data_IF_729608058896
#
_entry.id   IF_729608058896
#
_cell.length_a   1.000
_cell.length_b   1.000
_cell.length_c   1.000
_cell.angle_alpha   90.00
_cell.angle_beta   90.00
_cell.angle_gamma   90.00
#
_symmetry.space_group_name_H-M   'P 1'
#
loop_
_entity.id
_entity.type
_entity.pdbx_description
1 polymer ?
#
# COMPACT_ATOMS: atom_id res chain seq x y z
N UNK A 1 27.66 -14.23 14.86
CA UNK A 1 25.90 -14.04 15.12
C UNK A 1 25.78 -12.42 15.11
N UNK A 2 24.97 -12.52 14.06
CA UNK A 2 24.71 -10.66 14.31
C UNK A 2 23.22 -11.08 14.51
N UNK A 3 22.41 -10.58 15.74
CA UNK A 3 20.88 -10.26 16.38
C UNK A 3 20.46 -9.71 15.51
N UNK A 4 19.75 -10.63 14.22
CA UNK A 4 18.73 -9.69 13.37
C UNK A 4 17.38 -9.40 14.52
N UNK A 5 17.12 -8.39 14.55
CA UNK A 5 15.96 -7.76 15.55
C UNK A 5 14.73 -8.25 15.16
N UNK A 6 14.37 -8.55 14.08
CA UNK A 6 13.31 -9.30 13.55
C UNK A 6 13.02 -10.14 13.77
N UNK A 7 14.52 -10.98 13.71
CA UNK A 7 14.18 -12.53 14.37
C UNK A 7 13.96 -12.68 15.54
N UNK A 8 13.92 -11.97 16.95
CA UNK A 8 13.91 -12.35 17.30
C UNK A 8 12.35 -11.88 18.52
N UNK A 9 11.46 -11.96 17.66
CA UNK A 9 9.94 -12.00 17.93
C UNK A 9 9.50 -10.91 18.88
N UNK A 10 10.38 -10.06 19.92
CA UNK A 10 10.41 -9.43 20.70
C UNK A 10 10.08 -7.93 20.20
N UNK A 11 10.21 -7.49 19.39
CA UNK A 11 10.77 -5.97 18.40
C UNK A 11 9.32 -5.58 17.95
N UNK A 12 8.58 -6.25 17.16
CA UNK A 12 7.59 -5.85 16.14
C UNK A 12 6.91 -4.85 16.79
N UNK A 13 6.29 -4.95 17.62
CA UNK A 13 5.32 -4.53 18.59
C UNK A 13 5.40 -3.65 19.62
N UNK A 14 7.05 -3.36 19.18
CA UNK A 14 7.46 -2.18 20.53
C UNK A 14 7.92 -1.15 19.33
N UNK A 15 6.41 -0.81 18.41
CA UNK A 15 6.59 0.51 17.87
C UNK A 15 6.46 1.74 18.58
N UNK A 16 7.39 2.67 17.90
CA UNK A 16 7.55 3.88 18.89
C UNK A 16 6.49 4.68 19.31
N UNK A 17 6.11 4.72 20.60
CA UNK A 17 5.38 5.62 21.49
C UNK A 17 4.73 6.73 20.53
N UNK A 18 3.06 7.38 20.03
CA UNK A 18 2.71 8.32 19.93
C UNK A 18 3.22 9.41 20.79
N UNK A 19 4.04 10.21 20.08
CA UNK A 19 4.29 11.38 21.52
C UNK A 19 3.70 13.12 20.31
N UNK A 20 3.93 14.16 21.34
CA UNK A 20 3.14 15.00 21.06
C UNK A 20 3.64 15.72 19.70
N UNK A 21 5.02 15.83 18.82
CA UNK A 21 5.04 15.73 17.69
C UNK A 21 4.51 14.96 16.35
N UNK A 22 4.41 13.55 16.60
CA UNK A 22 3.66 12.67 15.86
C UNK A 22 2.27 13.31 15.96
N UNK A 23 1.93 13.74 17.29
CA UNK A 23 -0.02 13.93 17.31
C UNK A 23 -0.06 15.11 16.08
N UNK A 24 0.42 16.66 16.07
CA UNK A 24 0.93 17.66 15.36
C UNK A 24 0.51 17.21 13.94
N UNK A 25 1.99 16.25 13.41
CA UNK A 25 1.91 15.83 12.36
C UNK A 25 0.94 15.14 11.83
N UNK A 26 0.53 14.54 12.62
CA UNK A 26 -1.09 13.46 12.73
C UNK A 26 -1.91 14.80 11.75
N UNK A 27 -2.30 15.86 12.97
CA UNK A 27 -3.16 17.04 12.51
C UNK A 27 -2.85 17.33 11.38
N UNK A 28 -1.82 17.91 10.92
CA UNK A 28 -1.23 18.47 9.65
C UNK A 28 -1.18 17.38 8.70
N UNK A 29 -1.22 16.67 8.53
CA UNK A 29 -1.44 15.14 7.48
C UNK A 29 -3.43 15.33 7.36
N UNK A 30 -4.19 14.79 8.20
CA UNK A 30 -5.69 15.50 8.46
C UNK A 30 -5.96 16.33 7.47
N UNK A 31 -5.27 17.42 8.13
CA UNK A 31 -6.09 18.99 7.84
C UNK A 31 -6.04 18.70 6.34
N UNK A 32 -4.29 18.94 6.17
CA UNK A 32 -3.58 19.22 4.65
C UNK A 32 -4.81 18.44 4.02
N UNK A 33 -4.76 16.77 4.14
CA UNK A 33 -5.66 16.32 3.49
C UNK A 33 -7.10 16.35 3.41
N UNK A 34 -7.91 16.71 4.26
CA UNK A 34 -9.05 17.29 4.22
C UNK A 34 -9.43 18.53 3.26
N UNK A 35 -8.54 19.21 3.18
CA UNK A 35 -8.58 20.68 2.47
C UNK A 35 -8.09 20.34 0.80
N UNK A 36 -7.05 18.87 0.61
CA UNK A 36 -7.08 18.86 -0.37
C UNK A 36 -8.13 18.11 -1.53
N UNK A 37 -8.75 17.63 -0.67
CA UNK A 37 -10.04 16.59 -1.10
C UNK A 37 -11.04 17.13 -1.16
N UNK A 38 -11.43 18.24 -0.08
CA UNK A 38 -12.38 19.09 -0.19
C UNK A 38 -12.33 20.41 -1.81
N UNK A 39 -11.25 20.22 -1.89
CA UNK A 39 -10.70 21.16 -3.16
C UNK A 39 -11.02 20.39 -4.24
N UNK A 40 -10.92 18.79 -4.36
CA UNK A 40 -10.74 18.32 -5.26
C UNK A 40 -12.72 18.09 -6.16
N UNK A 41 -13.27 17.60 -4.82
CA UNK A 41 -14.78 17.82 -4.21
C UNK A 41 -15.01 18.96 -5.52
N UNK A 42 -14.69 19.91 -5.26
CA UNK A 42 -15.42 20.86 -6.17
C UNK A 42 -14.91 21.00 -7.52
N UNK A 43 -14.44 19.94 -8.11
CA UNK A 43 -14.21 19.15 -9.78
C UNK A 43 -14.99 18.62 -9.65
N UNK A 44 -16.27 19.00 -10.81
CA UNK A 44 -17.64 17.74 -11.30
C UNK A 44 -17.08 16.74 -11.96
N UNK A 45 -15.58 16.78 -12.36
CA UNK A 45 -15.16 15.48 -13.68
C UNK A 45 -14.08 14.81 -12.92
N UNK A 46 -13.79 14.71 -11.16
CA UNK A 46 -13.09 14.28 -10.02
C UNK A 46 -13.54 12.69 -9.88
N UNK A 47 -12.57 12.36 -9.78
CA UNK A 47 -12.99 10.99 -9.57
C UNK A 47 -13.86 11.08 -8.32
N UNK A 48 -13.22 11.70 -7.40
CA UNK A 48 -13.83 11.92 -5.80
C UNK A 48 -15.66 12.62 -6.06
N UNK A 49 -15.83 13.29 -7.10
CA UNK A 49 -16.99 13.87 -7.55
C UNK A 49 -17.85 12.98 -7.50
N UNK A 50 -17.31 12.10 -8.58
CA UNK A 50 -18.34 10.59 -9.29
C UNK A 50 -18.47 9.63 -8.26
N UNK A 51 -17.44 9.45 -7.45
CA UNK A 51 -18.00 8.36 -6.49
C UNK A 51 -18.23 8.90 -5.12
N UNK A 52 -18.35 10.18 -5.15
CA UNK A 52 -19.51 10.69 -3.89
C UNK A 52 -21.01 10.65 -4.53
N UNK A 53 -21.51 11.01 -5.76
CA UNK A 53 -22.52 10.63 -6.23
C UNK A 53 -22.89 9.82 -6.45
N UNK A 54 -22.12 8.35 -6.72
CA UNK A 54 -22.33 7.01 -6.42
C UNK A 54 -23.12 6.96 -5.09
N UNK A 55 -22.29 7.26 -3.90
CA UNK A 55 -22.79 7.24 -2.42
C UNK A 55 -23.78 8.14 -2.13
N UNK A 56 -24.29 9.35 -2.74
CA UNK A 56 -25.27 9.88 -2.76
C UNK A 56 -26.55 9.39 -3.31
N UNK A 57 -26.32 8.69 -3.87
CA UNK A 57 -27.71 7.57 -4.49
C UNK A 57 -27.92 6.37 -3.98
N UNK A 58 -27.26 5.73 -2.61
CA UNK A 58 -27.39 4.66 -1.58
C UNK A 58 -28.43 4.59 -1.15
N UNK A 59 -29.35 3.69 -1.24
CA UNK A 59 -30.36 3.66 -0.42
C UNK A 59 -29.87 2.02 0.70
N UNK A 60 -29.81 2.55 1.87
CA UNK A 60 -29.48 1.27 2.81
C UNK A 60 -30.72 0.26 3.34
N UNK A 61 -32.15 0.68 2.74
CA UNK A 61 -33.38 0.52 3.04
C UNK A 61 -32.91 -1.12 1.52
N UNK A 62 -32.75 -0.60 -0.02
CA UNK A 62 -32.62 -1.83 -0.68
C UNK A 62 -30.60 -2.01 -1.10
N UNK A 63 -30.60 -3.09 -0.33
CA UNK A 63 -29.16 -3.52 -1.04
C UNK A 63 -29.18 -4.12 -2.41
N UNK A 64 -29.79 -3.84 -3.44
CA UNK A 64 -29.09 -4.07 -4.79
C UNK A 64 -29.03 -2.41 -5.33
N UNK A 65 -29.59 -1.24 -4.63
CA UNK A 65 -29.17 0.20 -5.05
C UNK A 65 -27.34 -0.19 -4.53
N UNK A 66 -26.87 -0.76 -3.68
CA UNK A 66 -25.45 -0.67 -3.21
C UNK A 66 -24.73 -1.88 -3.92
N UNK A 67 -25.05 -2.69 -4.34
CA UNK A 67 -24.74 -4.23 -4.50
C UNK A 67 -24.49 -3.50 -6.68
N UNK A 68 -25.43 -3.63 -7.24
CA UNK A 68 -25.66 -3.27 -8.44
C UNK A 68 -24.58 -2.15 -9.35
N UNK A 69 -24.11 -1.46 -7.98
CA UNK A 69 -23.39 -0.23 -8.97
C UNK A 69 -22.06 -0.57 -8.71
N UNK A 70 -21.47 -1.06 -7.58
CA UNK A 70 -19.49 -1.67 -7.08
C UNK A 70 -19.24 -2.53 -6.49
N UNK A 71 -18.27 -3.38 -6.90
CA UNK A 71 -18.15 -4.54 -6.60
C UNK A 71 -16.97 -4.25 -5.17
N UNK A 72 -16.64 -2.56 -4.70
CA UNK A 72 -16.12 -2.70 -3.45
C UNK A 72 -16.49 -1.12 -2.86
N UNK A 73 -17.55 -1.58 -2.57
CA UNK A 73 -18.40 -0.58 -1.88
C UNK A 73 -17.97 0.59 -0.38
N UNK A 74 -16.80 -0.40 0.52
CA UNK A 74 -16.77 0.51 1.62
C UNK A 74 -16.38 2.14 1.77
N UNK A 75 -15.79 2.44 1.22
CA UNK A 75 -15.64 3.93 1.09
C UNK A 75 -17.24 4.73 1.11
N UNK A 76 -17.71 4.03 -0.10
CA UNK A 76 -19.47 4.62 -0.68
C UNK A 76 -20.61 4.48 0.51
N UNK A 77 -20.02 2.76 1.22
CA UNK A 77 -21.01 3.46 2.44
C UNK A 77 -20.48 3.94 3.50
N UNK A 78 -19.40 4.37 3.63
CA UNK A 78 -19.02 5.37 4.76
C UNK A 78 -19.71 7.01 4.69
N UNK A 79 -19.11 7.72 2.96
CA UNK A 79 -19.61 8.69 2.61
C UNK A 79 -21.39 8.64 2.70
N UNK A 80 -21.81 7.52 2.41
CA UNK A 80 -23.28 7.43 1.91
C UNK A 80 -24.25 7.84 4.00
N UNK A 81 -23.72 6.75 4.58
CA UNK A 81 -23.62 7.03 5.73
C UNK A 81 -23.50 8.13 6.36
N UNK A 82 -22.40 8.80 6.48
CA UNK A 82 -22.14 10.03 7.32
C UNK A 82 -23.08 11.47 6.14
N UNK A 83 -23.45 11.27 4.78
CA UNK A 83 -24.32 11.83 4.67
C UNK A 83 -25.85 11.73 4.82
N UNK A 84 -26.37 10.93 5.16
CA UNK A 84 -27.48 10.49 5.64
C UNK A 84 -27.34 11.12 6.95
N UNK A 85 -26.68 11.41 8.08
CA UNK A 85 -26.44 11.65 9.18
C UNK A 85 -27.02 13.22 8.97
N UNK A 86 -26.79 13.59 7.79
CA UNK A 86 -26.63 15.79 7.86
C UNK A 86 -25.18 16.10 7.25
N UNK A 87 -23.98 15.11 7.22
CA UNK A 87 -23.06 15.94 6.81
C UNK A 87 -23.33 16.13 5.55
N UNK A 88 -22.34 17.16 4.55
CA UNK A 88 -22.30 17.77 3.38
C UNK A 88 -22.19 17.30 2.73
N UNK A 89 -22.10 16.09 1.71
CA UNK A 89 -21.60 15.58 0.63
C UNK A 89 -19.74 15.35 0.68
N UNK A 90 -19.83 17.16 0.17
CA UNK A 90 -17.97 17.21 -0.19
C UNK A 90 -17.39 16.88 1.38
N UNK A 91 -18.06 17.18 2.21
CA UNK A 91 -17.25 17.22 3.80
C UNK A 91 -16.97 15.62 4.43
N UNK A 92 -18.40 15.19 3.90
CA UNK A 92 -18.13 13.77 4.00
C UNK A 92 -16.90 13.12 3.43
N UNK A 93 -16.69 13.35 1.66
CA UNK A 93 -16.51 12.56 0.51
C UNK A 93 -14.58 12.87 1.70
N UNK A 94 -14.62 13.99 1.48
CA UNK A 94 -12.98 14.68 1.56
C UNK A 94 -12.65 14.34 3.30
N UNK A 95 -13.58 14.21 4.51
CA UNK A 95 -13.60 13.57 5.75
C UNK A 95 -12.97 12.17 5.70
N UNK A 96 -13.67 11.82 4.98
CA UNK A 96 -13.50 10.13 4.83
C UNK A 96 -12.10 9.61 4.20
N UNK A 97 -11.79 10.43 3.16
CA UNK A 97 -10.45 10.40 2.45
C UNK A 97 -9.17 10.60 3.33
N UNK A 98 -9.51 12.05 4.31
CA UNK A 98 -8.47 12.70 5.08
C UNK A 98 -8.00 11.57 6.53
N UNK A 99 -9.52 10.94 6.51
CA UNK A 99 -9.23 9.96 7.80
C UNK A 99 -8.05 8.69 7.23
N UNK A 100 -8.16 8.37 6.24
CA UNK A 100 -7.86 7.24 5.58
C UNK A 100 -6.04 7.57 5.51
N UNK A 101 -6.09 8.92 5.20
CA UNK A 101 -4.48 9.48 5.18
C UNK A 101 -4.03 9.41 6.18
N UNK A 102 -4.41 9.88 7.23
CA UNK A 102 -4.15 10.18 8.83
C UNK A 102 -3.97 8.79 9.78
N UNK A 103 -4.66 7.95 9.35
CA UNK A 103 -4.74 6.29 9.44
C UNK A 103 -3.30 5.87 8.79
N UNK A 104 -3.11 5.90 7.51
CA UNK A 104 -2.07 5.30 6.66
C UNK A 104 -0.59 5.92 7.26
N UNK A 105 -0.30 7.09 8.24
CA UNK A 105 0.26 7.86 8.47
C UNK A 105 0.56 6.87 9.57
N UNK A 106 -0.31 7.09 10.65
CA UNK A 106 0.06 6.27 12.21
C UNK A 106 0.54 4.91 11.94
N UNK A 107 -0.26 4.37 11.24
CA UNK A 107 0.92 3.09 10.63
C UNK A 107 2.24 2.92 10.04
N UNK A 108 2.23 3.52 9.18
CA UNK A 108 3.45 4.20 8.09
C UNK A 108 4.75 4.41 9.45
N UNK A 109 4.16 5.45 10.31
CA UNK A 109 5.18 5.70 11.15
C UNK A 109 5.46 4.87 12.37
N UNK A 110 4.51 3.97 12.77
CA UNK A 110 4.64 3.14 13.80
C UNK A 110 5.53 1.80 13.02
N UNK A 111 5.39 1.24 12.05
CA UNK A 111 6.10 0.42 11.15
C UNK A 111 7.45 0.53 10.72
N UNK A 112 7.32 1.89 10.23
CA UNK A 112 8.95 2.90 9.55
C UNK A 112 9.39 2.54 10.85
N UNK A 113 9.04 2.82 12.66
CA UNK A 113 9.46 3.90 13.85
C UNK A 113 10.19 1.94 13.78
N UNK A 114 9.11 0.74 13.75
CA UNK A 114 9.34 -0.64 14.44
C UNK A 114 10.85 -1.33 14.01
N UNK A 115 10.55 -0.90 12.66
CA UNK A 115 11.74 -1.46 11.64
C UNK A 115 12.96 -0.97 11.53
N UNK A 116 12.86 0.19 11.78
CA UNK A 116 14.70 1.08 11.86
C UNK A 116 15.31 1.23 13.21
N UNK A 117 14.51 0.43 14.32
CA UNK A 117 14.40 0.15 15.06
C UNK A 117 14.90 1.66 16.63
N UNK A 118 15.56 1.09 17.76
CA UNK A 118 15.33 1.83 19.01
C UNK A 118 16.57 3.07 18.66
N UNK A 119 17.36 2.68 17.85
CA UNK A 119 18.73 3.54 17.63
C UNK A 119 18.77 4.57 16.64
N UNK A 120 17.24 4.57 15.79
CA UNK A 120 17.01 5.54 14.27
C UNK A 120 16.70 6.54 15.33
N UNK A 121 17.24 7.60 14.43
CA UNK A 121 16.84 9.13 15.04
C UNK A 121 15.29 9.19 14.94
N UNK A 122 14.67 9.84 15.75
CA UNK A 122 13.44 9.73 16.09
C UNK A 122 12.61 10.65 15.17
N UNK A 123 13.19 12.07 15.24
CA UNK A 123 13.10 12.79 14.11
C UNK A 123 12.75 12.43 12.19
N UNK A 124 13.98 12.14 12.05
CA UNK A 124 14.48 11.55 10.43
C UNK A 124 12.77 10.13 10.37
N UNK A 125 12.24 9.69 11.71
CA UNK A 125 11.72 8.75 11.47
C UNK A 125 9.74 9.07 10.92
N UNK A 126 10.06 10.28 11.89
CA UNK A 126 8.37 11.28 12.03
C UNK A 126 8.88 11.98 10.77
N UNK A 127 9.44 12.67 10.42
CA UNK A 127 9.86 13.53 8.90
C UNK A 127 9.76 12.41 7.45
N UNK A 128 10.15 11.40 7.66
CA UNK A 128 10.22 10.47 6.47
C UNK A 128 8.53 9.68 6.69
N UNK A 129 8.29 9.47 7.68
CA UNK A 129 6.88 8.81 7.67
C UNK A 129 5.83 10.11 6.96
N UNK A 130 6.23 11.24 7.51
CA UNK A 130 5.12 12.17 7.16
C UNK A 130 5.85 12.98 5.42
N UNK A 131 6.89 12.53 4.93
CA UNK A 131 7.11 12.91 3.31
C UNK A 131 6.21 11.44 2.84
N UNK A 132 6.22 10.40 3.12
CA UNK A 132 5.45 9.41 2.68
C UNK A 132 3.89 9.24 2.27
N UNK A 133 3.43 10.43 3.03
CA UNK A 133 2.08 11.00 2.61
C UNK A 133 2.18 11.31 1.51
N UNK A 134 2.63 12.19 0.85
CA UNK A 134 2.96 13.12 -0.04
C UNK A 134 4.05 12.68 -1.46
N UNK A 135 4.54 11.36 -0.99
CA UNK A 135 5.96 11.11 -2.28
C UNK A 135 4.92 10.86 -3.34
N UNK A 136 5.64 10.81 -4.52
CA UNK A 136 5.10 10.75 -5.92
C UNK A 136 6.35 9.98 -6.67
N UNK A 137 6.01 9.84 -7.82
CA UNK A 137 7.25 8.92 -8.55
C UNK A 137 7.93 10.25 -8.57
N UNK A 138 9.72 10.01 -9.41
CA UNK A 138 10.24 11.00 -10.14
C UNK A 138 9.77 12.13 -11.40
N UNK A 139 9.93 12.83 -11.31
CA UNK A 139 9.47 13.85 -12.58
C UNK A 139 10.69 13.57 -13.50
N UNK A 140 10.24 13.16 -14.95
CA UNK A 140 10.90 13.08 -16.15
C UNK A 140 9.73 13.27 -17.12
N UNK A 141 9.62 14.87 -17.55
CA UNK A 141 8.46 15.39 -18.30
C UNK A 141 8.78 14.63 -19.91
N UNK A 142 10.08 14.68 -20.18
CA UNK A 142 10.29 13.87 -21.50
C UNK A 142 9.88 11.82 -21.65
N UNK A 143 9.48 11.92 -20.34
CA UNK A 143 9.27 10.34 -20.57
C UNK A 143 7.61 10.27 -20.41
N UNK A 144 7.44 10.70 -19.52
CA UNK A 144 5.86 10.74 -18.99
C UNK A 144 4.98 11.71 -17.80
N UNK A 145 4.32 12.40 -18.04
CA UNK A 145 3.18 13.32 -17.55
C UNK A 145 2.22 12.52 -16.22
N UNK A 146 2.15 11.70 -16.63
CA UNK A 146 1.42 10.19 -15.95
C UNK A 146 1.81 10.35 -14.67
N UNK A 147 2.41 10.84 -13.70
CA UNK A 147 2.79 10.77 -12.41
C UNK A 147 2.17 11.88 -11.69
N UNK A 148 1.80 12.94 -12.55
CA UNK A 148 1.19 14.66 -11.96
C UNK A 148 -0.49 14.37 -12.46
N UNK A 149 -0.68 13.23 -12.93
CA UNK A 149 -2.34 12.85 -12.83
C UNK A 149 -2.34 11.83 -11.87
N UNK A 150 -1.46 11.49 -10.72
CA UNK A 150 -1.51 10.27 -9.71
C UNK A 150 -1.61 8.82 -10.19
N UNK A 151 -1.57 8.78 -11.60
CA UNK A 151 -1.64 7.30 -12.07
C UNK A 151 -0.33 6.51 -12.03
N UNK A 152 1.12 7.39 -11.98
CA UNK A 152 2.47 7.02 -11.76
C UNK A 152 2.51 7.57 -10.62
N UNK A 153 1.71 7.30 -9.47
CA UNK A 153 2.16 7.24 -7.95
C UNK A 153 2.07 6.45 -6.66
N UNK A 154 2.99 6.39 -5.87
CA UNK A 154 2.76 5.82 -4.79
C UNK A 154 1.51 5.95 -3.91
N UNK A 155 1.33 7.43 -3.83
CA UNK A 155 -0.53 8.32 -3.07
C UNK A 155 -0.52 9.18 -4.82
N UNK A 156 -1.77 8.14 -4.78
CA UNK A 156 -2.93 8.44 -6.12
C UNK A 156 -3.90 9.47 -4.82
N UNK A 157 -4.05 10.85 -5.59
CA UNK A 157 -4.70 11.77 -4.59
C UNK A 157 -6.56 11.92 -4.81
N UNK A 158 -6.40 11.57 -6.40
CA UNK A 158 -7.58 11.57 -7.46
C UNK A 158 -8.49 10.70 -7.08
N UNK A 159 -8.27 9.23 -6.38
CA UNK A 159 -8.69 8.09 -6.26
C UNK A 159 -9.11 7.85 -4.93
N UNK A 160 -10.79 8.01 -3.99
CA UNK A 160 -10.70 7.49 -2.94
C UNK A 160 -10.62 6.53 -2.53
N UNK A 161 -11.08 5.44 -2.96
CA UNK A 161 -11.14 3.72 -3.09
C UNK A 161 -9.37 3.46 -2.66
N UNK A 162 -8.49 4.27 -3.62
CA UNK A 162 -6.98 4.00 -3.08
C UNK A 162 -6.66 4.58 -2.10
N UNK A 163 -7.36 5.99 -1.68
CA UNK A 163 -6.94 6.22 -0.28
C UNK A 163 -7.38 5.01 0.74
N UNK A 164 -8.33 4.64 1.05
CA UNK A 164 -9.17 3.77 1.39
C UNK A 164 -7.88 2.16 1.33
N UNK A 165 -8.07 1.81 0.34
CA UNK A 165 -7.32 0.50 0.15
C UNK A 165 -6.05 0.19 0.69
N UNK A 166 -5.48 1.74 0.49
CA UNK A 166 -3.86 1.71 1.16
C UNK A 166 -4.10 2.10 2.65
N UNK A 167 -5.13 2.37 3.13
CA UNK A 167 -5.62 2.16 4.88
C UNK A 167 -5.45 1.00 5.08
N UNK A 168 -6.23 0.11 4.89
CA UNK A 168 -6.12 -1.29 4.85
C UNK A 168 -4.87 -2.13 4.41
N UNK A 169 -4.38 -1.78 3.59
CA UNK A 169 -3.52 -2.49 3.57
C UNK A 169 -2.07 -2.30 4.66
N UNK A 170 -2.23 -1.11 5.07
CA UNK A 170 -0.90 -0.75 6.05
C UNK A 170 -2.11 -1.69 7.51
N UNK A 171 -3.07 -1.89 7.62
CA UNK A 171 -3.71 -2.90 8.41
C UNK A 171 -3.40 -4.25 8.31
N UNK A 172 -3.61 -5.01 6.97
CA UNK A 172 -3.34 -6.05 6.81
C UNK A 172 -1.55 -6.51 7.18
N UNK A 173 -0.99 -5.54 6.70
CA UNK A 173 0.42 -5.90 6.37
C UNK A 173 1.63 -5.62 7.31
N UNK A 174 1.18 -5.49 8.85
CA UNK A 174 1.70 -5.16 10.21
C UNK A 174 0.85 -6.78 10.84
N UNK A 175 -0.57 -6.76 10.55
CA UNK A 175 -0.91 -8.47 11.23
C UNK A 175 -0.64 -9.35 10.50
N UNK A 176 -0.12 -9.56 9.27
CA UNK A 176 0.26 -10.43 8.62
C UNK A 176 1.50 -10.80 8.80
N UNK A 177 2.67 -10.10 9.50
CA UNK A 177 4.12 -9.68 10.05
C UNK A 177 3.73 -10.44 11.35
N UNK A 178 2.97 -10.21 11.53
CA UNK A 178 3.00 -10.37 13.04
C UNK A 178 2.31 -11.90 13.18
N UNK A 179 1.70 -12.23 12.54
CA UNK A 179 0.93 -13.98 12.31
C UNK A 179 1.97 -15.02 12.07
N UNK A 180 3.22 -14.13 11.13
CA UNK A 180 4.70 -14.80 10.93
C UNK A 180 5.83 -15.03 11.91
N UNK A 181 5.88 -13.64 12.64
CA UNK A 181 7.09 -13.82 13.86
C UNK A 181 6.24 -14.75 15.54
N UNK A 182 5.03 -14.83 15.27
CA UNK A 182 4.47 -16.03 15.95
C UNK A 182 5.02 -17.28 15.70
N UNK A 183 4.85 -17.41 14.30
CA UNK A 183 5.12 -18.84 14.06
C UNK A 183 6.70 -19.15 14.07
N UNK A 184 7.61 -18.04 13.93
CA UNK A 184 8.72 -17.97 13.83
C UNK A 184 9.57 -18.40 14.91
N UNK A 185 8.96 -17.60 16.11
CA UNK A 185 8.77 -17.63 17.73
C UNK A 185 8.42 -19.13 18.19
N UNK A 186 7.73 -19.69 17.67
CA UNK A 186 6.83 -20.91 17.91
C UNK A 186 7.83 -22.12 17.30
N UNK A 187 8.54 -22.09 16.16
CA UNK A 187 9.50 -23.13 15.46
C UNK A 187 11.18 -22.76 16.28
N UNK A 188 11.24 -21.44 16.62
CA UNK A 188 12.56 -21.43 17.33
C UNK A 188 12.51 -22.02 18.97
N UNK A 189 11.02 -21.75 19.68
CA UNK A 189 10.89 -22.65 20.85
C UNK A 189 10.77 -24.52 20.82
N UNK A 190 10.46 -24.66 19.65
CA UNK A 190 10.99 -26.54 19.66
C UNK A 190 9.82 -26.83 20.12
N UNK A 191 8.02 -26.17 19.20
CA UNK A 191 7.29 -26.87 20.10
C UNK A 191 6.65 -27.62 18.98
N UNK A 192 6.38 -29.26 19.31
CA UNK A 192 5.89 -29.52 18.51
C UNK A 192 4.14 -29.70 17.48
N UNK A 193 4.07 -28.64 17.79
CA UNK A 193 2.86 -27.77 16.85
C UNK A 193 2.79 -26.66 17.19
N UNK A 194 3.31 -25.98 15.88
CA UNK A 194 3.21 -24.51 15.54
C UNK A 194 1.57 -23.75 14.89
N UNK A 195 0.34 -23.37 15.51
CA UNK A 195 -0.61 -22.97 15.20
C UNK A 195 -0.68 -21.87 15.59
N UNK A 196 -1.42 -20.70 15.21
CA UNK A 196 -2.10 -19.50 15.78
C UNK A 196 -3.67 -19.45 16.23
N UNK A 197 -3.62 -18.97 17.17
CA UNK A 197 -5.26 -18.57 17.82
C UNK A 197 -5.73 -18.17 17.08
N UNK A 198 -7.10 -19.17 16.83
CA UNK A 198 -8.04 -18.84 15.90
C UNK A 198 -8.44 -17.26 15.44
N UNK A 199 -8.66 -16.49 16.93
CA UNK A 199 -8.96 -15.09 16.81
C UNK A 199 -8.25 -14.45 15.76
N UNK A 200 -6.95 -14.93 15.61
CA UNK A 200 -5.74 -14.19 14.82
C UNK A 200 -6.42 -14.37 13.31
N UNK A 201 -6.85 -15.56 12.97
CA UNK A 201 -6.99 -16.01 11.32
C UNK A 201 -8.23 -15.52 11.73
N UNK A 202 -9.35 -15.32 11.86
CA UNK A 202 -10.39 -14.67 11.86
C UNK A 202 -10.08 -13.16 11.39
N UNK A 203 -9.30 -12.43 12.25
CA UNK A 203 -9.26 -10.80 12.23
C UNK A 203 -8.13 -11.02 11.16
N UNK A 204 -7.28 -11.91 11.02
CA UNK A 204 -6.77 -11.71 9.14
C UNK A 204 -7.22 -11.66 8.07
N UNK A 205 -8.67 -12.65 8.29
CA UNK A 205 -9.06 -13.28 6.85
C UNK A 205 -10.41 -11.77 6.94
N UNK A 206 -11.09 -11.21 8.00
CA UNK A 206 -11.65 -10.02 7.91
C UNK A 206 -11.01 -8.99 7.84
N UNK A 207 -9.53 -8.33 8.03
CA UNK A 207 -9.05 -7.49 7.22
C UNK A 207 -8.44 -7.68 6.13
N UNK A 208 -8.38 -8.96 5.19
CA UNK A 208 -7.82 -9.35 3.79
C UNK A 208 -9.15 -8.89 3.36
N UNK A 209 -10.44 -9.27 3.75
CA UNK A 209 -12.12 -9.49 2.98
C UNK A 209 -11.90 -8.05 2.75
N UNK A 210 -11.67 -7.33 3.82
CA UNK A 210 -12.31 -5.39 3.90
C UNK A 210 -11.58 -4.76 3.05
N UNK A 211 -10.06 -5.39 3.11
CA UNK A 211 -9.14 -4.42 2.15
C UNK A 211 -9.30 -4.96 0.34
N UNK A 212 -10.21 -5.85 0.23
CA UNK A 212 -11.06 -5.99 -1.33
C UNK A 212 -12.16 -5.90 -1.56
N UNK A 213 -12.97 -5.29 -0.57
CA UNK A 213 -14.24 -4.40 0.08
C UNK A 213 -13.97 -2.83 -0.45
N UNK A 214 -13.06 -2.55 0.09
CA UNK A 214 -12.26 -1.39 -0.35
C UNK A 214 -11.80 -0.98 -1.67
N UNK A 215 -10.62 -1.85 -2.32
CA UNK A 215 -10.56 -1.86 -3.55
C UNK A 215 -9.91 -3.09 -3.87
N UNK A 216 -10.31 -4.37 -4.53
CA UNK A 216 -8.50 -5.26 -5.02
C UNK A 216 -7.37 -5.30 -5.15
N UNK A 217 -6.88 -4.10 -5.44
CA UNK A 217 -5.65 -3.80 -6.22
C UNK A 217 -4.62 -4.19 -5.39
N UNK A 218 -5.03 -4.11 -3.79
CA UNK A 218 -3.72 -4.60 -3.17
C UNK A 218 -3.44 -5.65 -2.88
N UNK A 219 -4.96 -6.44 -2.86
CA UNK A 219 -4.80 -8.15 -2.70
C UNK A 219 -4.74 -8.94 -4.22
N UNK A 220 -4.77 -8.13 -5.24
CA UNK A 220 -3.85 -8.52 -6.72
C UNK A 220 -2.65 -9.20 -6.64
N UNK A 221 -1.53 -7.87 -6.21
CA UNK A 221 -0.31 -7.71 -5.56
C UNK A 221 -0.34 -8.73 -4.27
N UNK A 222 -0.59 -8.96 -3.34
CA UNK A 222 -0.45 -9.26 -2.33
C UNK A 222 -0.57 -11.06 -2.50
N UNK A 223 -1.77 -11.65 -2.73
CA UNK A 223 -1.98 -12.87 -3.18
C UNK A 223 -1.12 -14.05 -3.66
N UNK A 224 -0.65 -13.65 -5.14
CA UNK A 224 0.85 -14.21 -5.98
C UNK A 224 1.73 -13.92 -4.68
N UNK A 225 2.31 -12.56 -4.13
CA UNK A 225 3.16 -12.83 -3.68
C UNK A 225 3.67 -13.21 -2.18
N UNK A 226 2.21 -13.76 -1.69
CA UNK A 226 2.29 -14.30 -0.45
C UNK A 226 2.13 -15.91 -0.79
N UNK A 227 1.16 -16.20 -1.68
CA UNK A 227 1.36 -17.38 -2.45
C UNK A 227 3.11 -17.87 -3.08
N UNK A 228 3.92 -17.49 -2.86
CA UNK A 228 5.19 -18.06 -3.46
C UNK A 228 6.17 -17.73 -2.27
N UNK A 229 6.10 -16.70 -1.13
CA UNK A 229 6.79 -16.90 0.11
C UNK A 229 6.70 -17.86 0.85
N UNK A 230 4.98 -18.01 0.82
CA UNK A 230 4.36 -19.19 2.13
C UNK A 230 4.77 -20.80 1.03
N UNK A 231 4.71 -20.69 -0.04
CA UNK A 231 5.08 -21.96 -0.85
C UNK A 231 6.96 -22.36 -0.26
N UNK A 232 7.97 -21.38 -0.61
CA UNK A 232 9.10 -21.62 0.08
C UNK A 232 9.32 -22.10 1.46
N UNK A 233 8.49 -21.68 2.17
CA UNK A 233 8.25 -21.45 3.94
C UNK A 233 7.67 -22.97 4.26
N UNK A 234 6.53 -23.66 3.50
CA UNK A 234 5.95 -25.02 3.22
C UNK A 234 7.04 -26.03 3.20
N UNK A 235 7.89 -26.17 1.87
CA UNK A 235 9.03 -26.52 1.81
C UNK A 235 10.33 -26.75 2.95
N UNK A 236 10.40 -25.56 3.66
CA UNK A 236 11.71 -25.35 4.60
C UNK A 236 11.16 -25.73 5.99
N UNK A 237 9.66 -26.04 6.37
CA UNK A 237 9.30 -26.35 7.59
C UNK A 237 7.95 -27.30 6.80
N UNK A 238 8.05 -28.57 6.68
CA UNK A 238 7.09 -29.36 5.84
C UNK A 238 6.40 -29.96 7.27
N UNK A 239 6.87 -30.08 8.64
CA UNK A 239 5.89 -30.74 9.36
C UNK A 239 4.97 -29.49 9.84
N UNK A 240 4.85 -27.93 9.43
CA UNK A 240 4.09 -27.31 10.00
C UNK A 240 2.75 -26.86 9.03
N UNK A 241 2.77 -27.69 7.95
CA UNK A 241 1.52 -27.23 7.43
C UNK A 241 0.44 -27.15 7.98
N UNK A 242 -0.31 -27.24 8.38
CA UNK A 242 -1.12 -26.69 9.80
C UNK A 242 -1.16 -25.21 9.77
N UNK A 243 -0.10 -24.78 10.10
CA UNK A 243 -0.12 -22.99 10.29
C UNK A 243 -0.51 -22.72 8.63
N UNK A 244 0.08 -23.50 7.59
CA UNK A 244 0.31 -22.76 6.76
C UNK A 244 -1.41 -22.98 5.75
N UNK A 245 -2.15 -24.45 6.28
CA UNK A 245 -3.33 -24.15 6.24
C UNK A 245 -4.24 -23.34 6.60
N UNK A 246 -3.79 -22.94 8.34
CA UNK A 246 -4.46 -22.05 8.68
C UNK A 246 -4.27 -20.61 8.12
N UNK A 247 -3.11 -20.00 7.55
CA UNK A 247 -3.01 -19.04 6.78
C UNK A 247 -3.77 -18.97 5.07
N UNK A 248 -3.88 -20.42 4.51
CA UNK A 248 -4.93 -20.37 3.43
C UNK A 248 -6.50 -20.10 3.94
N UNK A 249 -6.96 -20.46 4.55
CA UNK A 249 -7.87 -20.34 5.37
C UNK A 249 -8.46 -18.98 5.65
N UNK A 250 -7.36 -18.09 6.01
CA UNK A 250 -7.32 -16.62 6.28
C UNK A 250 -7.30 -15.79 4.98
N UNK A 251 -6.93 -16.32 3.60
CA UNK A 251 -7.18 -15.81 2.78
C UNK A 251 -8.44 -16.58 1.68
N UNK A 252 -8.95 -17.21 2.34
CA UNK A 252 -9.85 -17.50 1.10
C UNK A 252 -11.27 -17.04 1.10
N UNK A 253 -11.42 -16.65 2.06
CA UNK A 253 -12.91 -15.13 2.19
C UNK A 253 -12.19 -14.18 0.91
N UNK A 254 -11.52 -13.49 1.02
CA UNK A 254 -11.35 -12.58 0.34
C UNK A 254 -11.20 -12.83 -1.20
N UNK A 255 -10.36 -14.15 -1.20
CA UNK A 255 -9.98 -14.87 -2.95
C UNK A 255 -11.94 -14.74 -2.94
N UNK A 256 -12.98 -15.56 -2.06
CA UNK A 256 -14.23 -15.83 -2.74
C UNK A 256 -14.75 -14.25 -3.17
N UNK A 257 -14.74 -13.58 -2.23
CA UNK A 257 -15.24 -11.95 -2.45
C UNK A 257 -14.76 -11.12 -3.57
N UNK A 258 -13.30 -11.66 -3.91
CA UNK A 258 -12.71 -10.96 -5.06
C UNK A 258 -13.18 -11.89 -6.83
N UNK A 259 -13.17 -13.26 -6.52
CA UNK A 259 -14.00 -14.18 -7.77
C UNK A 259 -15.55 -13.89 -7.90
N UNK A 260 -16.44 -13.54 -7.02
CA UNK A 260 -17.81 -12.95 -6.94
C UNK A 260 -17.65 -11.63 -7.25
N UNK A 261 -17.09 -11.23 -6.98
CA UNK A 261 -17.37 -9.69 -7.38
C UNK A 261 -16.45 -9.23 -9.40
N UNK A 262 -15.44 -10.20 -9.55
CA UNK A 262 -15.31 -10.48 -10.96
C UNK A 262 -16.85 -11.14 -11.68
N UNK A 263 -17.37 -12.30 -11.45
CA UNK A 263 -17.76 -12.60 -11.94
C UNK A 263 -18.91 -12.14 -12.42
N UNK A 264 -19.57 -10.83 -10.82
CA UNK A 264 -20.49 -10.33 -11.27
C UNK A 264 -20.52 -9.30 -12.07
N UNK A 265 -19.41 -8.57 -12.05
CA UNK A 265 -18.90 -7.30 -13.11
C UNK A 265 -18.23 -7.94 -14.59
N UNK A 266 -18.21 -9.15 -14.95
CA UNK A 266 -17.89 -9.66 -16.37
C UNK A 266 -18.95 -10.01 -17.14
N UNK A 267 -20.44 -10.04 -16.72
CA UNK A 267 -21.54 -10.15 -17.50
C UNK A 267 -22.44 -11.37 -16.98
N UNK A 268 -21.72 -11.80 -16.19
CA UNK A 268 -22.92 -13.34 -15.51
C UNK A 268 -24.08 -12.48 -14.50
N UNK A 269 -23.86 -11.36 -13.83
CA UNK A 269 -25.29 -10.17 -13.54
C UNK A 269 -25.64 -9.48 -14.04
N UNK A 270 -24.66 -8.14 -14.77
CA UNK A 270 -24.93 -7.39 -15.34
C UNK A 270 -24.56 -7.27 -16.93
N UNK A 271 -25.36 -6.58 -17.68
CA UNK A 271 -24.54 -6.53 -19.14
C UNK A 271 -23.62 -5.40 -19.08
N UNK A 272 -22.47 -5.84 -19.35
CA UNK A 272 -21.33 -5.45 -18.99
C UNK A 272 -20.69 -5.39 -20.39
N UNK A 273 -20.59 -4.22 -21.09
CA UNK A 273 -19.65 -4.42 -22.95
C UNK A 273 -18.49 -4.36 -22.30
N UNK A 274 -17.66 -4.74 -20.99
CA UNK A 274 -16.15 -4.45 -20.95
C UNK A 274 -15.60 -6.19 -20.13
N UNK A 275 -14.48 -6.03 -21.15
CA UNK A 275 -13.81 -7.67 -20.73
C UNK A 275 -12.05 -7.61 -20.00
N UNK A 276 -11.61 -8.53 -20.04
CA UNK A 276 -10.19 -8.44 -19.69
C UNK A 276 -9.45 -9.33 -20.99
N UNK A 277 -8.87 -9.08 -21.26
CA UNK A 277 -7.58 -9.60 -21.89
C UNK A 277 -6.08 -9.60 -21.65
N UNK A 278 -5.84 -10.87 -21.83
CA UNK A 278 -4.49 -11.08 -21.19
C UNK A 278 -3.39 -11.16 -22.25
N UNK A 279 -2.54 -10.55 -22.47
CA UNK A 279 -1.27 -10.43 -23.25
C UNK A 279 -0.54 -9.27 -22.64
N UNK A 280 1.03 -9.86 -23.21
CA UNK A 280 2.03 -8.98 -23.17
C UNK A 280 2.46 -8.18 -24.06
N UNK A 281 2.29 -6.83 -24.78
CA UNK A 281 3.01 -6.08 -25.68
C UNK A 281 4.17 -5.64 -24.84
N UNK A 282 5.16 -4.97 -26.34
CA UNK A 282 5.82 -4.30 -26.12
C UNK A 282 5.61 -3.21 -24.90
N UNK A 283 4.67 -2.73 -25.65
CA UNK A 283 4.27 -0.91 -25.14
C UNK A 283 3.36 -1.10 -23.32
N UNK A 284 2.85 -2.39 -22.98
CA UNK A 284 2.10 -2.73 -21.62
C UNK A 284 3.82 -3.23 -21.00
N UNK A 285 4.63 -3.77 -21.30
CA UNK A 285 5.70 -3.95 -20.72
C UNK A 285 6.49 -3.06 -20.41
N UNK A 286 7.31 -1.89 -21.41
CA UNK A 286 7.44 -0.81 -20.73
C UNK A 286 6.99 0.00 -20.20
N UNK A 287 5.49 0.64 -20.35
CA UNK A 287 4.70 1.23 -19.65
C UNK A 287 4.78 1.05 -18.17
N UNK A 288 4.28 -0.51 -17.67
CA UNK A 288 4.95 -1.12 -16.74
C UNK A 288 5.68 -0.84 -15.50
N UNK A 289 6.69 -1.60 -16.32
CA UNK A 289 8.10 -1.40 -16.31
C UNK A 289 8.86 0.46 -15.83
N UNK A 290 8.31 1.29 -16.65
CA UNK A 290 9.05 2.42 -16.36
C UNK A 290 8.40 3.37 -15.50
N UNK A 291 6.47 2.74 -15.06
CA UNK A 291 5.90 3.72 -14.10
C UNK A 291 6.67 3.20 -13.02
N UNK A 292 6.94 1.72 -12.53
CA UNK A 292 7.24 1.62 -11.61
C UNK A 292 8.77 1.47 -10.82
N UNK A 293 9.32 1.67 -12.02
CA UNK A 293 10.37 2.60 -11.84
C UNK A 293 11.05 3.57 -11.42
N UNK A 294 10.00 5.06 -11.87
CA UNK A 294 9.68 6.25 -11.27
C UNK A 294 8.95 6.20 -10.05
N UNK A 295 8.44 6.00 -9.95
CA UNK A 295 7.59 5.45 -8.36
C UNK A 295 8.54 5.44 -7.19
N UNK A 296 9.57 4.00 -7.93
CA UNK A 296 10.38 3.40 -6.75
C UNK A 296 11.81 3.10 -6.88
N UNK A 297 12.26 4.40 -7.62
CA UNK A 297 14.02 4.30 -7.97
C UNK A 297 14.56 4.58 -6.28
N UNK A 298 13.66 5.23 -5.70
CA UNK A 298 14.93 5.51 -4.48
C UNK A 298 14.41 4.53 -3.69
N UNK A 299 13.68 3.47 -3.31
CA UNK A 299 13.45 2.34 -2.43
C UNK A 299 14.30 1.49 -3.26
N UNK A 300 14.35 1.29 -4.60
CA UNK A 300 14.46 0.11 -5.16
C UNK A 300 16.40 -0.10 -5.30
N UNK A 301 16.91 1.42 -4.93
CA UNK A 301 18.54 1.86 -4.92
C UNK A 301 18.88 1.35 -3.45
N UNK A 302 17.73 1.88 -2.29
CA UNK A 302 17.98 1.33 -1.01
C UNK A 302 17.79 -0.35 -0.92
N UNK A 303 17.06 -0.71 -1.83
CA UNK A 303 17.44 -2.23 -2.05
C UNK A 303 18.74 -3.14 -1.85
N UNK A 304 19.42 -2.10 -3.32
CA UNK A 304 20.35 -2.62 -3.52
C UNK A 304 21.69 -2.36 -2.91
N UNK A 305 21.52 -0.76 -1.76
CA UNK A 305 22.91 -0.82 -0.72
C UNK A 305 22.81 -1.41 0.12
N UNK A 306 21.44 -2.20 0.79
CA UNK A 306 20.66 -2.73 2.24
C UNK A 306 21.16 -4.25 1.90
N UNK A 307 20.74 -4.36 0.90
CA UNK A 307 21.05 -5.96 0.04
C UNK A 307 22.13 -7.28 1.33
N UNK A 308 23.20 -6.62 1.09
CA UNK A 308 24.31 -6.98 2.03
C UNK A 308 23.96 -7.23 3.85
N UNK A 309 23.04 -6.30 3.97
CA UNK A 309 22.92 -6.17 5.81
C UNK A 309 21.90 -6.86 6.11
N UNK A 310 21.14 -7.82 5.80
CA UNK A 310 20.22 -9.01 5.45
C UNK A 310 18.61 -8.74 5.59
N UNK A 311 18.90 -7.67 4.30
CA UNK A 311 17.42 -7.34 3.91
C UNK A 311 16.61 -8.60 3.45
N UNK A 312 17.60 -9.32 2.63
CA UNK A 312 16.45 -10.74 2.12
C UNK A 312 16.19 -11.52 3.44
N UNK A 313 16.71 -11.37 4.46
CA UNK A 313 16.12 -12.02 5.96
C UNK A 313 15.05 -11.07 6.52
N UNK A 314 14.80 -10.27 6.29
CA UNK A 314 13.48 -9.15 6.15
C UNK A 314 12.22 -9.67 5.64
N UNK A 315 11.25 -10.48 6.17
CA UNK A 315 10.26 -11.13 5.41
C UNK A 315 9.74 -10.05 4.37
N UNK A 316 9.38 -8.85 5.80
CA UNK A 316 8.31 -7.82 4.87
C UNK A 316 9.16 -7.42 3.88
N UNK A 317 10.50 -7.26 3.82
CA UNK A 317 11.37 -6.67 2.80
C UNK A 317 10.81 -7.63 0.91
N UNK A 318 11.25 -8.78 1.36
CA UNK A 318 10.80 -9.87 0.65
C UNK A 318 9.69 -9.56 -0.15
N UNK A 319 8.48 -9.90 0.85
CA UNK A 319 7.37 -9.54 0.39
C UNK A 319 6.76 -8.27 -0.24
N UNK A 320 7.47 -7.42 -0.05
CA UNK A 320 7.69 -5.98 -0.76
C UNK A 320 7.48 -5.82 -2.00
N UNK A 321 9.58 -6.73 -2.16
CA UNK A 321 9.78 -6.95 -3.64
C UNK A 321 9.05 -7.85 -4.27
N UNK A 322 8.14 -8.93 -3.80
CA UNK A 322 7.50 -9.64 -4.92
C UNK A 322 6.24 -8.91 -4.94
N UNK A 323 5.70 -8.36 -3.70
CA UNK A 323 4.49 -7.74 -4.73
C UNK A 323 4.64 -6.91 -5.56
N UNK A 324 5.78 -6.14 -5.52
CA UNK A 324 6.10 -4.92 -6.73
C UNK A 324 6.30 -5.72 -7.60
N UNK A 325 7.03 -6.62 -7.64
CA UNK A 325 7.28 -7.78 -9.18
C UNK A 325 5.89 -8.13 -9.95
N UNK A 326 5.01 -8.44 -9.19
CA UNK A 326 4.00 -9.05 -9.54
C UNK A 326 2.68 -8.26 -9.94
N UNK A 327 2.90 -6.79 -9.57
CA UNK A 327 2.13 -6.05 -9.83
C UNK A 327 2.68 -4.96 -11.04
N UNK A 328 3.95 -5.58 -11.60
CA UNK A 328 4.49 -5.02 -12.88
C UNK A 328 3.93 -5.83 -13.78
N UNK A 329 4.01 -7.51 -13.44
CA UNK A 329 3.77 -8.67 -14.33
C UNK A 329 2.31 -8.38 -14.50
N UNK A 330 1.13 -8.09 -13.19
CA UNK A 330 0.17 -7.87 -13.84
C UNK A 330 -0.30 -6.88 -14.69
N UNK A 331 0.44 -5.84 -14.63
CA UNK A 331 0.22 -4.40 -15.23
C UNK A 331 0.63 -4.56 -16.96
N UNK A 332 1.43 -5.19 -17.51
CA UNK A 332 2.03 -5.61 -18.29
C UNK A 332 1.47 -7.10 -19.00
N UNK A 333 0.78 -7.76 -17.95
CA UNK A 333 -0.41 -9.17 -18.71
C UNK A 333 -1.88 -8.81 -18.66
N UNK A 334 -2.16 -7.90 -18.20
CA UNK A 334 -4.14 -8.04 -17.95
C UNK A 334 -4.25 -6.46 -18.34
N UNK A 335 -4.92 -6.24 -19.33
CA UNK A 335 -6.00 -4.92 -19.72
C UNK A 335 -7.38 -5.07 -19.92
N UNK A 336 -8.04 -4.01 -19.64
CA UNK A 336 -9.59 -4.24 -20.08
C UNK A 336 -9.94 -3.75 -21.59
N UNK A 337 -10.47 -3.93 -21.82
CA UNK A 337 -11.26 -3.88 -23.22
C UNK A 337 -12.77 -3.28 -22.79
N UNK A 338 -13.18 -2.88 -24.18
CA UNK A 338 -14.71 -2.21 -24.19
C UNK A 338 -14.82 -1.26 -23.88
N UNK A 339 -15.73 -0.68 -22.63
CA UNK A 339 -16.23 0.45 -21.91
C UNK A 339 -15.00 1.02 -21.23
N UNK A 340 -14.43 0.11 -20.69
CA UNK A 340 -13.29 0.26 -19.41
C UNK A 340 -11.91 0.03 -20.24
N UNK A 341 -11.66 -0.23 -21.79
CA UNK A 341 -10.30 0.46 -22.12
C UNK A 341 -9.76 1.58 -22.15
N UNK A 342 -8.24 1.72 -21.25
CA UNK A 342 -7.57 2.47 -21.20
C UNK A 342 -7.91 3.18 -19.79
N UNK A 343 -8.81 2.79 -18.78
CA UNK A 343 -9.33 3.31 -17.61
C UNK A 343 -7.90 2.58 -16.34
N UNK A 344 -6.57 1.69 -17.04
CA UNK A 344 -5.96 1.23 -16.32
C UNK A 344 -5.87 0.71 -14.82
N UNK A 345 -6.66 -0.27 -14.61
CA UNK A 345 -6.70 -0.63 -13.30
C UNK A 345 -6.02 -1.78 -12.69
N UNK A 346 -5.26 -2.53 -13.85
CA UNK A 346 -4.32 -3.21 -13.36
C UNK A 346 -3.17 -2.50 -13.43
N UNK A 347 -2.82 -1.25 -13.56
CA UNK A 347 -1.80 -0.61 -13.05
C UNK A 347 -1.90 -0.19 -12.12
N UNK A 348 -3.05 -0.23 -11.01
CA UNK A 348 -3.54 0.75 -9.73
C UNK A 348 -2.50 -0.18 -8.49
N UNK A 349 -2.48 -1.79 -8.99
CA UNK A 349 -1.82 -2.74 -8.35
C UNK A 349 -0.41 -2.49 -7.42
N UNK A 350 0.47 -1.79 -8.85
CA UNK A 350 1.62 -1.08 -8.65
C UNK A 350 1.77 0.02 -7.40
N UNK A 351 0.76 0.84 -7.52
CA UNK A 351 0.59 2.11 -6.70
C UNK A 351 0.89 1.60 -5.31
N UNK A 352 0.39 0.62 -4.77
CA UNK A 352 0.01 0.45 -3.74
C UNK A 352 1.17 -1.08 -3.23
N UNK A 353 1.67 -1.33 -4.02
CA UNK A 353 3.11 -2.00 -3.51
C UNK A 353 4.13 -0.92 -3.54
N UNK A 354 4.05 -0.17 -4.63
CA UNK A 354 5.02 0.74 -4.43
C UNK A 354 4.92 1.45 -3.20
N UNK A 355 3.78 1.88 -2.75
CA UNK A 355 3.41 2.80 -1.36
C UNK A 355 4.58 1.57 -0.07
N UNK A 356 3.41 0.42 -0.58
CA UNK A 356 4.54 -0.54 0.62
C UNK A 356 6.25 -0.39 0.82
N UNK A 357 6.50 -0.93 -0.60
CA UNK A 357 7.97 -0.66 -0.65
C UNK A 357 8.76 0.67 -0.01
N UNK A 358 8.24 1.82 -0.37
CA UNK A 358 8.76 2.72 0.05
C UNK A 358 8.72 2.86 1.92
N UNK A 359 7.26 2.22 2.37
CA UNK A 359 7.73 2.49 4.07
C UNK A 359 8.45 1.32 5.00
N UNK A 360 8.61 0.21 3.82
CA UNK A 360 9.27 -0.80 4.34
C UNK A 360 10.91 -0.69 4.42
N UNK A 361 11.15 -0.31 2.93
CA UNK A 361 12.53 0.58 2.77
C UNK A 361 13.35 1.67 3.13
N UNK A 362 12.20 2.57 3.32
CA UNK A 362 12.25 3.46 4.88
C UNK A 362 12.96 2.86 5.86
N UNK A 363 12.06 2.33 6.47
CA UNK A 363 12.35 1.16 7.41
C UNK A 363 13.85 0.89 7.55
N UNK A 364 14.36 -0.33 6.91
CA UNK A 364 15.38 -0.84 6.83
C UNK A 364 16.62 -0.35 6.25
N UNK A 365 16.71 1.14 5.60
CA UNK A 365 17.75 1.59 5.37
C UNK A 365 18.09 3.20 6.89
N UNK A 366 16.97 3.14 7.42
CA UNK A 366 17.16 4.16 8.24
C UNK A 366 17.85 3.23 9.04
N UNK A 367 17.73 1.70 9.63
CA UNK A 367 18.20 1.15 10.54
C UNK A 367 19.99 0.59 10.13
N UNK A 368 19.90 0.25 8.36
CA UNK A 368 21.30 -0.11 7.96
C UNK A 368 22.04 1.22 8.14
N UNK A 369 21.65 2.72 7.69
CA UNK A 369 22.69 4.03 7.70
C UNK A 369 22.77 3.78 9.34
N UNK A 370 22.27 3.61 10.12
CA UNK A 370 22.03 3.93 11.84
C UNK A 370 23.52 3.15 12.34
N UNK A 371 23.16 2.09 11.44
CA UNK A 371 24.61 1.18 12.19
C UNK A 371 25.89 1.77 10.72
N UNK A 372 25.98 1.68 10.06
CA UNK A 372 27.28 1.96 9.29
C UNK A 372 27.68 3.14 9.74
N UNK A 373 26.70 4.55 9.72
CA UNK A 373 27.17 5.85 10.51
C UNK A 373 28.37 5.39 11.69
N UNK A 374 28.04 4.57 12.86
CA UNK A 374 28.22 4.09 13.93
C UNK A 374 29.60 3.51 13.85
N UNK A 375 29.77 2.56 12.71
CA UNK A 375 30.59 1.60 12.67
C UNK A 375 31.68 2.86 11.82
N UNK A 376 31.70 3.55 11.31
CA UNK A 376 32.60 4.67 10.20
C UNK A 376 32.48 3.89 8.77
N UNK A 377 31.71 3.28 7.96
CA UNK A 377 31.81 2.42 6.95
C UNK A 377 31.07 3.45 5.92
N UNK A 378 30.43 4.78 6.37
CA UNK A 378 30.20 5.65 5.22
C UNK A 378 31.35 6.11 4.46
N UNK A 379 32.70 6.01 5.28
CA UNK A 379 33.61 6.86 4.87
C UNK A 379 34.54 5.81 3.46
N UNK A 380 33.35 4.81 3.59
CA UNK A 380 33.96 3.58 2.09
C UNK A 380 33.11 3.78 0.80
N UNK A 381 33.24 3.02 -0.10
CA UNK A 381 31.87 2.89 -1.01
C UNK A 381 30.71 2.76 -1.01
N UNK A 382 30.58 2.58 0.43
CA UNK A 382 28.85 2.32 0.60
C UNK A 382 28.50 4.02 0.85
N UNK A 383 29.16 4.96 1.43
CA UNK A 383 28.88 6.11 1.25
C UNK A 383 28.09 6.89 -0.10
N UNK A 384 28.76 6.14 -1.10
CA UNK A 384 28.41 6.50 -2.35
C UNK A 384 27.23 5.62 -2.47
N UNK A 385 26.72 4.45 -1.96
CA UNK A 385 25.41 4.29 -2.56
C UNK A 385 24.69 5.00 -1.32
N UNK A 386 24.79 5.85 -0.10
CA UNK A 386 23.77 6.14 0.76
C UNK A 386 23.67 7.40 -0.06
N UNK A 387 24.72 8.17 -0.76
CA UNK A 387 24.56 9.41 -1.77
C UNK A 387 23.53 9.26 -2.32
N UNK A 388 23.84 7.86 -2.92
CA UNK A 388 22.88 8.04 -4.41
C UNK A 388 21.23 7.74 -4.21
N UNK A 389 21.12 7.24 -2.96
CA UNK A 389 19.93 6.98 -2.05
C UNK A 389 19.46 8.72 -2.10
N UNK A 390 19.99 9.64 -1.50
CA UNK A 390 19.99 10.74 -1.11
C UNK A 390 19.68 11.19 -2.24
N UNK A 391 20.45 11.08 -3.23
CA UNK A 391 19.74 11.60 -4.50
C UNK A 391 18.66 11.68 -5.11
N UNK A 392 18.38 10.31 -5.34
CA UNK A 392 17.17 9.91 -5.89
C UNK A 392 15.65 10.13 -4.75
N UNK A 393 16.24 10.48 -3.42
CA UNK A 393 14.83 10.78 -2.60
C UNK A 393 14.67 12.47 -2.58
N UNK A 394 15.79 13.49 -2.76
CA UNK A 394 15.70 14.45 -3.54
C UNK A 394 14.82 14.98 -4.46
N UNK A 395 15.39 14.10 -5.57
CA UNK A 395 14.22 14.53 -6.67
C UNK A 395 13.21 14.06 -6.64
N UNK A 396 12.78 12.79 -5.94
CA UNK A 396 11.46 12.43 -5.38
C UNK A 396 10.35 13.59 -4.62
N UNK A 397 11.27 13.72 -3.81
CA UNK A 397 11.00 15.31 -2.68
C UNK A 397 10.44 16.30 -3.30
N UNK A 398 11.60 16.54 -4.61
CA UNK A 398 11.48 17.74 -5.61
C UNK A 398 9.91 17.86 -6.21
N UNK A 399 9.82 16.27 -6.99
CA UNK A 399 9.00 16.03 -7.88
C UNK A 399 7.43 15.72 -6.80
N UNK A 400 7.32 15.55 -5.21
CA UNK A 400 6.31 15.43 -4.80
C UNK A 400 6.10 16.79 -4.37
N UNK A 401 6.68 17.99 -3.94
CA UNK A 401 6.20 19.11 -4.06
C UNK A 401 5.31 19.69 -5.02
N UNK A 402 6.49 19.56 -6.23
CA UNK A 402 5.76 19.99 -7.88
C UNK A 402 4.52 19.42 -7.76
N UNK A 403 4.17 17.99 -7.94
CA UNK A 403 3.03 17.65 -7.82
C UNK A 403 1.68 17.92 -6.90
N UNK A 404 2.55 18.18 -5.56
CA UNK A 404 0.97 18.92 -4.88
C UNK A 404 1.21 20.55 -4.82
N UNK A 405 1.68 20.95 -5.69
CA UNK A 405 1.76 22.52 -6.42
C UNK A 405 0.68 22.19 -7.90
N UNK A 406 1.37 21.61 -8.83
CA UNK A 406 0.25 21.20 -9.08
C UNK A 406 -1.48 20.80 -8.62
N UNK A 407 -1.43 20.01 -7.67
CA UNK A 407 -2.66 20.04 -7.54
C UNK A 407 -3.33 21.16 -6.83
N UNK A 408 -2.80 22.11 -6.19
CA UNK A 408 -3.41 23.08 -5.19
C UNK A 408 -3.37 24.36 -6.51
N UNK A 409 -2.92 24.43 -7.86
CA UNK A 409 -2.75 25.76 -8.73
C UNK A 409 -3.67 25.29 -9.63
N UNK A 410 -3.91 23.94 -10.68
CA UNK A 410 -4.61 23.41 -11.75
C UNK A 410 -5.93 23.12 -11.53
N UNK A 411 -6.55 23.72 -12.54
CA UNK A 411 -8.48 23.33 -12.82
C UNK A 411 -8.15 21.95 -13.43
N UNK A 412 -7.43 21.45 -13.95
CA UNK A 412 -7.16 20.42 -14.66
C UNK A 412 -6.49 19.22 -13.82
N UNK A 413 -6.08 19.09 -12.67
CA UNK A 413 -5.54 19.17 -11.78
C UNK A 413 -5.71 17.25 -11.47
N UNK A 414 -7.42 17.04 -11.46
CA UNK A 414 -8.41 15.83 -11.33
C UNK A 414 -9.05 15.70 -12.56
#
# INVERSE_FOLDING_TARGET
MTHDPVASGKTIWKGRAFNAPALIVLALVFAGSYFMFLREFAYQNADLYIHAMIAHDFDFTDLHSITSRLSYPVWHIVVSALYQLGVPLGHAAAGVCALCKAVTFLLTYWLVGAMAGERANRWAVLGLSAFLMIVTGVLVMSVSDAVYRGVGSPNVWHNPTQQTVTAAMMLVMPWLAHCWYEFARQVEAGKQRVLLPWWKIVVLAVLCMGSVACKPTFMQALLPAAFVMYLVEVFRHKKEWRYFGQIVLAFLPSVGYFLLSYLYYTGVVVEFTSGVEIGITVETAWVAVRNTLMMSACPLMAVIVCYRKGMFKDRLGVLALLMTAFSVLEAMAFRETGMREGHGNFTWAANSSSFFLWVVMTGVFLRTFTQDARSGALRSVRGLGYAAVGGLFLWHAYSSVYYLHYLLTSTNAF
#
